data_IF_863215065036
#
_entry.id   IF_863215065036
#
_cell.length_a   1.000
_cell.length_b   1.000
_cell.length_c   1.000
_cell.angle_alpha   90.00
_cell.angle_beta   90.00
_cell.angle_gamma   90.00
#
_symmetry.space_group_name_H-M   'P 1'
#
loop_
_entity.id
_entity.type
_entity.pdbx_description
1 polymer ?
#
# COMPACT_ATOMS: atom_id res chain seq x y z
N UNK A 1 12.11 -34.76 -12.99
CA UNK A 1 10.55 -34.17 -12.74
C UNK A 1 10.44 -33.45 -10.77
N UNK A 2 11.88 -33.95 -9.96
CA UNK A 2 12.18 -34.01 -9.06
C UNK A 2 12.48 -32.42 -8.49
N UNK A 3 13.64 -31.42 -9.42
CA UNK A 3 13.79 -30.27 -8.98
C UNK A 3 12.69 -29.13 -9.84
N UNK A 4 11.70 -29.64 -10.82
CA UNK A 4 10.50 -28.65 -10.67
C UNK A 4 9.74 -28.60 -9.97
N UNK A 5 9.48 -29.39 -8.43
CA UNK A 5 8.73 -29.27 -7.78
C UNK A 5 9.33 -27.79 -6.47
N UNK A 6 10.34 -27.93 -6.21
CA UNK A 6 11.53 -26.78 -6.23
C UNK A 6 11.48 -26.02 -6.97
N UNK A 7 11.42 -25.72 -8.15
CA UNK A 7 11.83 -24.64 -8.93
C UNK A 7 10.23 -23.83 -9.31
N UNK A 8 8.72 -24.69 -9.16
CA UNK A 8 7.67 -24.06 -9.00
C UNK A 8 7.50 -23.06 -7.50
N UNK A 9 7.96 -24.06 -6.52
CA UNK A 9 7.64 -23.73 -5.33
C UNK A 9 8.41 -22.16 -4.82
N UNK A 10 9.96 -22.11 -5.54
CA UNK A 10 10.59 -21.37 -4.62
C UNK A 10 10.56 -20.04 -6.10
N UNK A 11 9.93 -20.68 -6.86
CA UNK A 11 9.41 -18.95 -8.10
C UNK A 11 8.38 -18.39 -7.88
N UNK A 12 7.48 -19.37 -7.22
CA UNK A 12 6.01 -19.04 -6.58
C UNK A 12 6.02 -18.25 -5.58
N UNK A 13 7.11 -18.09 -4.22
CA UNK A 13 7.43 -17.25 -3.30
C UNK A 13 7.87 -16.36 -3.86
N UNK A 14 8.86 -16.25 -4.93
CA UNK A 14 9.61 -15.07 -5.03
C UNK A 14 8.85 -14.06 -5.45
N UNK A 15 7.72 -14.84 -6.53
CA UNK A 15 6.64 -13.83 -7.38
C UNK A 15 5.71 -13.23 -6.90
N UNK A 16 5.37 -14.27 -5.76
CA UNK A 16 4.18 -13.39 -5.07
C UNK A 16 4.58 -12.36 -3.95
N UNK A 17 5.91 -12.91 -3.21
CA UNK A 17 6.75 -11.92 -2.03
C UNK A 17 6.62 -10.23 -2.80
N UNK A 18 7.04 -10.23 -4.19
CA UNK A 18 7.86 -9.51 -4.67
C UNK A 18 6.67 -8.69 -5.25
N UNK A 19 5.82 -9.06 -5.40
CA UNK A 19 4.44 -8.39 -6.47
C UNK A 19 3.65 -7.81 -4.72
N UNK A 20 3.66 -8.60 -3.53
CA UNK A 20 3.44 -7.91 -2.50
C UNK A 20 4.22 -6.54 -1.80
N UNK A 21 5.52 -6.67 -2.57
CA UNK A 21 6.50 -5.13 -1.99
C UNK A 21 6.34 -4.04 -2.67
N UNK A 22 5.87 -4.61 -4.08
CA UNK A 22 5.74 -3.73 -5.24
C UNK A 22 4.68 -3.31 -5.17
N UNK A 23 3.47 -3.52 -4.94
CA UNK A 23 2.20 -3.31 -4.27
C UNK A 23 2.06 -2.23 -3.50
N UNK A 24 2.86 -2.71 -1.88
CA UNK A 24 3.19 -1.57 -0.97
C UNK A 24 3.88 -0.29 -1.44
N UNK A 25 4.90 -0.67 -2.26
CA UNK A 25 5.78 0.46 -2.95
C UNK A 25 4.60 1.29 -3.37
N UNK A 26 4.18 0.83 -4.39
CA UNK A 26 2.94 1.71 -5.10
C UNK A 26 1.80 2.81 -4.13
N UNK A 27 1.30 1.80 -3.21
CA UNK A 27 0.68 2.55 -2.66
C UNK A 27 0.90 3.24 -1.40
N UNK A 28 2.06 3.39 -1.11
CA UNK A 28 3.08 4.64 -0.03
C UNK A 28 3.08 5.29 -1.02
N UNK A 29 3.13 5.38 -1.94
CA UNK A 29 3.69 6.58 -3.44
C UNK A 29 1.82 7.25 -3.59
N UNK A 30 1.00 6.78 -3.48
CA UNK A 30 -0.20 6.60 -3.53
C UNK A 30 -0.13 7.81 -2.33
N UNK A 31 -0.25 7.34 -1.28
CA UNK A 31 -0.41 8.12 -0.04
C UNK A 31 0.40 9.42 0.07
N UNK A 32 1.43 9.70 -0.50
CA UNK A 32 2.80 10.61 -0.51
C UNK A 32 1.98 11.66 -1.56
N UNK A 33 1.62 11.58 -2.49
CA UNK A 33 0.22 12.77 -3.45
C UNK A 33 -0.54 13.06 -2.83
N UNK A 34 -1.83 12.29 -1.88
CA UNK A 34 -2.92 12.72 -1.00
C UNK A 34 -2.40 13.53 -0.31
N UNK A 35 -1.29 13.53 0.46
CA UNK A 35 -1.02 14.41 1.22
C UNK A 35 -0.39 13.28 2.61
N UNK A 36 1.10 13.66 2.53
CA UNK A 36 1.94 12.86 3.75
C UNK A 36 1.75 13.98 5.04
N UNK A 37 1.71 12.70 6.35
CA UNK A 37 0.91 13.70 7.25
C UNK A 37 0.06 14.12 7.71
N UNK A 38 -1.49 13.91 6.32
CA UNK A 38 -2.59 14.39 6.34
C UNK A 38 -3.25 13.69 8.25
N UNK A 39 -4.05 14.40 8.59
CA UNK A 39 -5.20 14.13 9.70
C UNK A 39 -6.42 14.81 9.79
N UNK A 40 -7.16 13.57 10.09
CA UNK A 40 -8.66 14.24 9.49
C UNK A 40 -9.17 13.58 10.82
N UNK A 41 -9.84 14.41 11.99
CA UNK A 41 -10.06 14.41 13.38
C UNK A 41 -11.88 14.20 12.87
N UNK A 42 -12.41 13.06 13.44
CA UNK A 42 -14.19 13.31 13.09
C UNK A 42 -14.52 12.97 14.50
N UNK A 43 -16.25 13.51 14.46
CA UNK A 43 -17.09 13.15 15.52
C UNK A 43 -17.40 11.71 15.14
N UNK A 44 -17.86 10.93 16.20
CA UNK A 44 -17.74 9.88 16.18
C UNK A 44 -19.39 9.57 15.42
N UNK A 45 -19.78 8.69 14.74
CA UNK A 45 -21.12 8.08 14.29
C UNK A 45 -21.74 7.47 15.76
N UNK A 46 -22.17 8.32 16.53
CA UNK A 46 -23.10 7.97 17.88
C UNK A 46 -24.62 8.21 18.33
N UNK A 47 -25.22 7.44 18.54
CA UNK A 47 -26.49 7.97 19.09
C UNK A 47 -26.67 9.42 20.06
N UNK A 48 -25.50 9.30 20.58
CA UNK A 48 -25.09 10.20 22.30
C UNK A 48 -24.20 11.53 21.88
N UNK A 49 -24.89 12.26 20.50
CA UNK A 49 -24.16 13.53 20.12
C UNK A 49 -24.87 14.45 20.93
N UNK A 50 -23.88 15.47 21.44
CA UNK A 50 -24.49 16.46 21.70
C UNK A 50 -24.22 17.83 20.70
N UNK A 51 -25.24 19.01 20.79
CA UNK A 51 -24.57 20.14 19.41
C UNK A 51 -23.15 21.06 19.98
N UNK A 52 -22.80 20.68 21.34
CA UNK A 52 -21.62 21.30 21.88
C UNK A 52 -20.68 20.46 21.18
N UNK A 53 -20.71 18.98 20.95
CA UNK A 53 -19.83 18.16 20.37
C UNK A 53 -19.38 18.67 18.94
N UNK A 54 -20.30 19.08 18.19
CA UNK A 54 -19.88 19.32 16.98
C UNK A 54 -18.16 20.48 17.14
N UNK A 55 -17.26 20.53 15.92
CA UNK A 55 -16.63 21.32 15.67
C UNK A 55 -16.83 22.55 16.05
N UNK A 56 -16.24 24.06 16.09
CA UNK A 56 -16.40 25.48 15.86
C UNK A 56 -15.22 25.91 15.24
N UNK A 57 -15.30 26.97 14.82
CA UNK A 57 -14.50 27.88 14.01
C UNK A 57 -13.24 28.18 15.54
N UNK A 58 -13.61 28.42 16.20
CA UNK A 58 -13.15 28.84 17.72
C UNK A 58 -12.34 27.27 18.27
N UNK A 59 -12.47 26.47 18.34
CA UNK A 59 -11.81 25.13 18.56
C UNK A 59 -10.59 24.84 17.46
N UNK A 60 -10.88 25.24 16.25
CA UNK A 60 -9.39 25.30 15.19
C UNK A 60 -8.56 26.63 15.15
N UNK A 61 -9.19 27.77 16.10
CA UNK A 61 -8.17 28.86 16.43
C UNK A 61 -7.52 28.30 17.81
N UNK A 62 -8.03 27.59 18.75
CA UNK A 62 -7.44 27.31 20.16
C UNK A 62 -6.43 26.08 19.31
N UNK A 63 -6.79 25.20 18.31
CA UNK A 63 -6.15 23.98 18.18
C UNK A 63 -4.70 24.81 17.60
N UNK A 64 -4.68 25.48 16.44
CA UNK A 64 -3.94 26.52 15.42
C UNK A 64 -2.97 27.15 16.61
N UNK A 65 -3.67 27.94 17.66
CA UNK A 65 -2.77 28.57 18.56
C UNK A 65 -1.76 27.35 19.46
N UNK A 66 -2.74 26.54 20.08
CA UNK A 66 -1.62 25.66 20.96
C UNK A 66 -0.68 24.89 20.42
N UNK A 67 -0.92 24.55 18.85
CA UNK A 67 -0.18 23.50 17.95
C UNK A 67 0.52 24.35 16.81
N UNK A 68 0.91 25.49 16.74
CA UNK A 68 1.23 26.43 15.83
C UNK A 68 2.43 25.88 15.01
N UNK A 69 3.15 24.91 16.25
CA UNK A 69 4.60 24.41 15.58
C UNK A 69 4.70 23.14 14.87
N UNK A 70 3.38 22.37 14.81
CA UNK A 70 3.12 21.40 14.75
C UNK A 70 2.01 20.84 13.47
N UNK A 71 1.71 22.03 12.73
CA UNK A 71 0.48 22.04 12.47
C UNK A 71 1.49 23.11 11.23
N UNK A 72 1.28 22.56 9.74
CA UNK A 72 1.14 23.12 8.56
C UNK A 72 -0.14 23.92 7.79
N UNK A 73 -1.25 23.06 8.07
CA UNK A 73 -2.25 23.57 7.45
C UNK A 73 -3.45 22.96 8.18
N UNK A 74 -4.28 24.28 8.50
CA UNK A 74 -5.63 23.39 9.14
C UNK A 74 -6.79 24.14 8.73
N UNK A 75 -8.17 23.01 8.63
CA UNK A 75 -8.93 23.70 7.66
C UNK A 75 -10.38 23.11 8.48
N UNK A 76 -11.47 23.52 8.28
CA UNK A 76 -12.81 22.57 8.58
C UNK A 76 -12.91 21.82 7.37
N UNK A 77 -13.73 20.84 7.12
CA UNK A 77 -13.63 19.64 6.12
C UNK A 77 -15.21 20.14 5.96
N UNK A 78 -15.62 20.43 5.01
CA UNK A 78 -16.54 20.88 4.06
C UNK A 78 -16.58 20.21 2.83
N UNK A 79 -18.09 19.48 2.25
CA UNK A 79 -17.73 19.51 0.89
C UNK A 79 -19.29 18.95 0.20
N UNK A 80 -19.31 19.18 -1.17
CA UNK A 80 -20.55 18.88 -1.54
C UNK A 80 -20.58 18.36 -2.84
N UNK A 81 -21.04 17.54 -3.11
CA UNK A 81 -21.20 16.97 -4.74
C UNK A 81 -22.41 17.64 -5.30
N UNK A 82 -21.73 18.11 -6.40
CA UNK A 82 -22.78 19.19 -7.54
C UNK A 82 -22.73 19.21 -8.62
N UNK A 83 -22.88 19.61 -9.71
CA UNK A 83 -22.69 19.49 -11.61
C UNK A 83 -22.66 21.26 -11.44
N UNK A 84 -21.44 21.58 -12.05
CA UNK A 84 -20.83 22.57 -12.67
C UNK A 84 -21.38 23.10 -13.77
N UNK A 85 -21.97 24.15 -14.45
CA UNK A 85 -22.82 24.04 -15.83
C UNK A 85 -22.24 25.86 -16.39
N UNK A 86 -22.19 25.58 -17.39
CA UNK A 86 -21.62 26.85 -18.32
C UNK A 86 -22.49 26.72 -19.54
N UNK A 87 -23.43 27.83 -19.60
CA UNK A 87 -24.42 27.20 -21.41
C UNK A 87 -25.10 25.66 -21.28
N UNK A 88 -24.45 25.26 -22.43
CA UNK A 88 -24.95 23.48 -22.68
C UNK A 88 -23.97 22.84 -22.11
N UNK A 89 -23.44 23.38 -21.35
CA UNK A 89 -22.06 22.03 -21.28
C UNK A 89 -21.49 22.24 -19.72
N UNK A 90 -21.50 20.35 -19.02
CA UNK A 90 -21.84 20.32 -17.33
C UNK A 90 -21.20 19.55 -16.77
N UNK A 91 -20.63 19.15 -15.92
CA UNK A 91 -19.49 18.53 -14.94
C UNK A 91 -19.77 18.20 -14.09
N UNK A 92 -19.68 16.88 -13.71
CA UNK A 92 -20.02 16.66 -12.54
C UNK A 92 -18.67 17.12 -11.34
N UNK A 93 -18.85 17.05 -10.31
CA UNK A 93 -17.76 18.30 -9.24
C UNK A 93 -17.97 18.00 -8.02
N UNK A 94 -16.60 17.32 -7.14
CA UNK A 94 -17.06 17.54 -5.84
C UNK A 94 -16.50 18.15 -5.37
N UNK A 95 -17.07 19.67 -5.02
CA UNK A 95 -17.08 20.78 -4.50
C UNK A 95 -16.39 20.85 -2.96
N UNK A 96 -15.06 21.17 -2.92
CA UNK A 96 -14.45 20.94 -1.41
C UNK A 96 -14.14 22.22 -0.91
N UNK A 97 -14.22 23.01 0.05
CA UNK A 97 -14.63 24.33 0.88
C UNK A 97 -12.66 24.13 1.57
N UNK A 98 -12.15 25.38 1.00
CA UNK A 98 -10.91 25.44 1.32
C UNK A 98 -10.38 26.10 1.93
N UNK A 99 -9.21 26.54 3.08
CA UNK A 99 -8.75 27.32 3.75
C UNK A 99 -7.86 27.83 2.45
N UNK A 100 -6.78 28.93 2.74
CA UNK A 100 -5.82 29.58 2.43
C UNK A 100 -4.26 28.66 2.74
N UNK A 101 -3.70 28.26 1.68
CA UNK A 101 -2.55 27.21 1.89
C UNK A 101 -3.08 26.29 1.31
N UNK A 102 -4.02 25.57 1.11
CA UNK A 102 -4.25 24.05 0.96
C UNK A 102 -3.35 23.58 0.04
N UNK A 103 -2.63 24.41 -1.06
CA UNK A 103 -1.34 23.68 -1.75
C UNK A 103 -0.52 23.09 -1.03
N UNK A 104 -0.39 23.53 0.10
CA UNK A 104 0.50 22.58 0.91
C UNK A 104 -0.15 21.74 1.77
N UNK A 105 -1.11 21.26 1.39
CA UNK A 105 -2.07 20.20 2.35
C UNK A 105 -2.08 18.75 0.73
N UNK A 106 -2.62 19.02 -0.72
CA UNK A 106 -2.31 18.13 -1.72
C UNK A 106 -1.12 18.50 -2.31
N UNK A 107 -0.62 17.81 -3.02
CA UNK A 107 0.70 18.24 -4.47
C UNK A 107 -0.88 18.62 -5.65
N UNK A 108 -0.53 19.74 -5.65
CA UNK A 108 -1.60 20.00 -6.52
C UNK A 108 -0.28 21.33 -7.41
N UNK A 109 -0.45 21.21 -8.63
CA UNK A 109 0.21 22.20 -9.63
C UNK A 109 -0.68 23.08 -10.09
N UNK A 110 -0.28 24.77 -9.80
CA UNK A 110 -1.09 25.53 -10.55
C UNK A 110 -1.05 25.94 -12.07
N UNK A 111 -1.61 25.55 -13.03
CA UNK A 111 -1.66 25.61 -14.90
C UNK A 111 -1.99 27.30 -14.68
N UNK A 112 -2.76 28.05 -14.26
CA UNK A 112 -3.13 29.36 -14.59
C UNK A 112 -4.06 29.75 -13.26
N UNK A 113 -3.80 31.34 -13.68
CA UNK A 113 -4.18 32.25 -12.18
C UNK A 113 -4.28 31.70 -11.15
N UNK A 114 -4.43 31.62 -9.86
CA UNK A 114 -4.27 31.93 -8.52
C UNK A 114 -4.97 31.16 -7.76
N UNK A 115 -4.68 30.50 -5.78
CA UNK A 115 -5.28 29.80 -5.24
C UNK A 115 -5.93 30.37 -4.51
N UNK A 116 -7.20 29.98 -3.38
CA UNK A 116 -7.78 30.72 -2.49
C UNK A 116 -7.26 31.75 -1.88
N UNK A 117 -7.37 32.55 -1.46
CA UNK A 117 -6.81 34.15 -0.76
C UNK A 117 -7.75 33.95 0.59
N UNK A 118 -6.98 34.48 1.72
CA UNK A 118 -7.71 35.08 2.88
C UNK A 118 -9.15 36.31 2.49
N UNK A 119 -8.25 37.11 1.47
CA UNK A 119 -9.59 37.83 1.27
C UNK A 119 -10.85 37.23 0.74
N UNK A 120 -10.58 36.16 -0.38
CA UNK A 120 -11.99 34.97 -0.85
C UNK A 120 -12.71 34.83 0.48
N UNK A 121 -11.83 34.22 1.47
CA UNK A 121 -12.87 33.53 2.94
C UNK A 121 -13.13 34.66 3.29
N UNK A 122 -12.74 35.64 4.11
CA UNK A 122 -13.08 36.73 4.53
C UNK A 122 -14.27 37.73 4.05
N UNK A 123 -14.20 37.52 2.66
CA UNK A 123 -15.24 38.30 1.94
C UNK A 123 -16.57 37.22 1.22
N UNK A 124 -16.78 35.36 1.92
CA UNK A 124 -17.08 35.14 1.22
C UNK A 124 -17.71 34.99 -0.07
N UNK A 125 -16.59 35.08 -1.24
CA UNK A 125 -16.41 35.28 -2.33
C UNK A 125 -16.80 34.02 -3.07
N UNK A 126 -17.39 33.81 -4.03
CA UNK A 126 -18.04 32.79 -4.55
C UNK A 126 -16.60 32.81 -5.70
N UNK A 127 -15.57 32.08 -5.59
CA UNK A 127 -14.79 31.90 -6.27
C UNK A 127 -14.25 30.41 -6.36
N UNK A 128 -13.73 30.25 -7.44
CA UNK A 128 -13.18 28.58 -7.58
C UNK A 128 -12.28 28.48 -7.77
N UNK A 129 -11.50 27.41 -7.81
CA UNK A 129 -10.29 26.80 -7.89
C UNK A 129 -10.72 25.27 -8.83
N UNK A 130 -10.65 24.98 -10.01
CA UNK A 130 -10.97 23.64 -10.75
C UNK A 130 -9.82 23.22 -11.16
N UNK A 131 -10.11 22.09 -11.15
CA UNK A 131 -9.46 20.66 -12.11
C UNK A 131 -9.37 21.22 -13.43
N UNK A 132 -7.74 20.93 -14.35
CA UNK A 132 -7.61 21.38 -15.57
C UNK A 132 -8.65 20.28 -16.70
N UNK A 133 -8.97 18.94 -16.34
CA UNK A 133 -10.02 18.03 -16.98
C UNK A 133 -11.53 19.03 -17.48
N UNK A 134 -12.05 19.61 -15.77
CA UNK A 134 -13.15 20.13 -15.88
C UNK A 134 -12.80 21.35 -16.80
N UNK A 135 -11.84 22.11 -16.63
CA UNK A 135 -11.78 23.56 -17.46
C UNK A 135 -12.37 22.88 -18.64
N UNK A 136 -11.40 22.22 -19.57
CA UNK A 136 -10.78 21.95 -20.40
C UNK A 136 -12.78 21.12 -20.94
N UNK A 137 -13.40 20.45 -20.23
CA UNK A 137 -14.67 19.34 -20.94
C UNK A 137 -15.73 20.89 -20.64
N UNK A 138 -15.63 21.97 -19.94
CA UNK A 138 -16.69 23.16 -20.00
C UNK A 138 -15.91 24.32 -20.99
N UNK A 139 -14.99 24.35 -20.76
CA UNK A 139 -13.93 25.78 -21.93
C UNK A 139 -13.13 25.27 -22.73
N UNK A 140 -13.31 24.16 -23.68
CA UNK A 140 -12.35 23.92 -24.48
C UNK A 140 -12.06 24.62 -25.42
N UNK A 141 -10.22 24.76 -25.80
CA UNK A 141 -9.03 25.81 -26.51
C UNK A 141 -9.68 27.22 -25.95
N UNK A 142 -9.75 26.91 -24.46
CA UNK A 142 -10.48 28.52 -24.13
C UNK A 142 -9.99 28.78 -22.63
N UNK A 143 -9.66 30.01 -22.10
CA UNK A 143 -8.90 30.22 -20.82
C UNK A 143 -10.05 30.04 -20.06
N UNK A 144 -10.16 29.30 -19.21
CA UNK A 144 -10.82 29.29 -18.19
C UNK A 144 -10.99 30.06 -16.91
N UNK A 145 -10.41 30.61 -16.33
CA UNK A 145 -9.94 31.75 -15.28
C UNK A 145 -10.48 32.74 -15.77
N UNK A 146 -10.97 33.55 -14.68
CA UNK A 146 -12.23 34.80 -15.59
C UNK A 146 -13.31 34.87 -15.38
N UNK A 147 -13.60 33.32 -16.13
CA UNK A 147 -14.94 32.71 -16.23
C UNK A 147 -15.88 32.60 -15.46
N UNK A 148 -17.13 32.20 -15.48
CA UNK A 148 -18.46 31.84 -14.44
C UNK A 148 -18.96 30.62 -14.85
N UNK A 149 -18.96 29.74 -13.43
CA UNK A 149 -19.76 28.14 -13.76
C UNK A 149 -21.35 28.78 -12.48
N UNK A 150 -22.39 28.22 -13.28
CA UNK A 150 -23.31 27.68 -12.11
C UNK A 150 -22.95 26.47 -11.81
N UNK A 151 -23.63 26.37 -10.53
CA UNK A 151 -23.19 25.49 -9.34
C UNK A 151 -24.23 25.19 -8.44
N UNK A 152 -24.70 24.39 -7.62
CA UNK A 152 -25.36 24.16 -6.39
C UNK A 152 -24.34 23.98 -5.32
N UNK A 153 -24.88 25.32 -4.17
CA UNK A 153 -24.22 25.50 -2.60
C UNK A 153 -25.23 25.27 -1.69
N UNK A 154 -25.08 24.32 -1.22
CA UNK A 154 -26.23 24.09 -0.37
C UNK A 154 -27.28 23.93 -0.50
N UNK A 155 -27.53 23.13 -1.59
CA UNK A 155 -29.10 22.88 -2.43
C UNK A 155 -29.54 24.84 -3.27
N UNK A 156 -28.52 25.61 -2.60
CA UNK A 156 -28.95 27.00 -3.70
C UNK A 156 -28.17 26.99 -4.86
N UNK A 157 -28.49 27.53 -5.62
CA UNK A 157 -28.17 28.34 -7.11
C UNK A 157 -27.46 29.32 -6.86
N UNK A 158 -25.69 29.20 -7.06
CA UNK A 158 -24.70 30.21 -7.01
C UNK A 158 -23.84 29.99 -8.17
N UNK A 159 -23.71 31.56 -9.01
CA UNK A 159 -22.29 31.84 -9.69
C UNK A 159 -20.99 32.06 -9.17
N UNK A 160 -20.29 30.29 -9.37
CA UNK A 160 -18.86 31.05 -9.12
C UNK A 160 -18.00 31.67 -10.49
N UNK A 161 -17.00 32.29 -9.67
CA UNK A 161 -15.80 32.78 -10.95
C UNK A 161 -14.89 32.17 -10.58
N UNK A 162 -13.98 31.56 -11.78
CA UNK A 162 -12.79 30.73 -11.99
C UNK A 162 -11.38 31.66 -11.66
N UNK A 163 -11.07 31.53 -10.38
CA UNK A 163 -9.81 31.88 -10.55
C UNK A 163 -8.33 31.55 -10.63
N UNK A 164 -8.25 30.30 -10.39
CA UNK A 164 -7.29 28.87 -10.90
C UNK A 164 -7.67 27.57 -11.39
N UNK A 165 -6.89 27.65 -12.26
CA UNK A 165 -7.07 26.01 -13.09
C UNK A 165 -5.33 25.30 -12.47
N UNK A 166 -5.70 24.28 -11.71
CA UNK A 166 -5.24 23.20 -11.15
C UNK A 166 -4.91 21.75 -12.08
N UNK A 167 -3.92 21.17 -11.59
CA UNK A 167 -3.37 20.37 -12.41
C UNK A 167 -3.40 19.20 -11.50
N UNK A 168 -3.98 17.85 -11.17
CA UNK A 168 -3.41 16.60 -10.27
C UNK A 168 -2.65 15.43 -11.13
N UNK A 169 -1.93 15.27 -10.18
CA UNK A 169 -1.27 13.75 -10.60
C UNK A 169 -2.20 12.89 -11.02
N UNK A 170 -2.26 11.95 -11.75
CA UNK A 170 -3.14 10.83 -12.20
C UNK A 170 -2.64 10.46 -10.80
N UNK A 171 -3.68 9.16 -10.09
CA UNK A 171 -3.62 8.62 -9.20
C UNK A 171 -4.46 7.66 -9.70
N UNK A 172 -4.10 6.20 -8.95
CA UNK A 172 -4.30 5.19 -9.22
C UNK A 172 -5.73 5.08 -8.49
N UNK A 173 -6.06 5.39 -7.95
CA UNK A 173 -7.32 5.59 -6.79
C UNK A 173 -8.08 6.62 -7.70
N UNK A 174 -8.26 7.67 -9.05
CA UNK A 174 -8.90 7.67 -9.99
C UNK A 174 -9.74 6.94 -10.83
N UNK A 175 -9.33 5.49 -10.91
CA UNK A 175 -10.36 4.97 -11.70
C UNK A 175 -10.63 3.86 -10.90
N UNK A 176 -10.86 3.75 -9.41
CA UNK A 176 -11.85 3.62 -8.68
C UNK A 176 -12.60 4.40 -7.65
N UNK A 177 -12.42 5.26 -7.68
CA UNK A 177 -13.36 6.78 -7.29
C UNK A 177 -13.86 6.67 -8.92
N UNK A 178 -15.44 7.04 -8.36
CA UNK A 178 -15.97 7.15 -9.76
C UNK A 178 -15.72 8.36 -10.81
N UNK A 179 -15.45 7.80 -12.17
CA UNK A 179 -14.74 8.28 -13.16
C UNK A 179 -15.01 9.20 -13.85
N UNK A 180 -16.11 10.15 -13.43
CA UNK A 180 -16.42 11.43 -14.24
C UNK A 180 -16.91 12.43 -13.11
N UNK A 181 -16.59 12.42 -12.01
CA UNK A 181 -16.29 13.18 -11.03
C UNK A 181 -15.02 13.90 -10.77
N UNK A 182 -14.83 14.97 -10.76
CA UNK A 182 -13.64 16.01 -10.67
C UNK A 182 -13.26 16.86 -9.41
N UNK A 183 -12.67 17.24 -8.83
CA UNK A 183 -12.95 17.91 -7.39
C UNK A 183 -12.64 19.85 -8.28
N UNK A 184 -13.22 20.46 -7.75
CA UNK A 184 -12.88 21.91 -7.46
C UNK A 184 -13.02 22.44 -5.94
N UNK A 185 -12.27 23.83 -5.88
CA UNK A 185 -11.89 23.72 -4.89
C UNK A 185 -12.76 25.40 -4.39
N UNK A 186 -13.15 25.56 -3.20
CA UNK A 186 -14.02 26.95 -2.97
C UNK A 186 -13.55 27.44 -1.51
N UNK A 187 -13.75 28.54 -1.28
CA UNK A 187 -13.77 29.27 -0.04
C UNK A 187 -14.72 28.44 1.06
N UNK A 188 -14.08 27.74 2.52
CA UNK A 188 -15.09 26.75 3.01
C UNK A 188 -16.06 27.86 3.94
N UNK A 189 -15.88 28.81 3.60
CA UNK A 189 -16.54 30.43 4.56
C UNK A 189 -17.72 30.46 3.59
N UNK A 190 -18.21 29.92 2.74
CA UNK A 190 -19.25 29.44 1.93
C UNK A 190 -20.15 28.27 1.93
N UNK A 191 -19.42 27.65 2.67
CA UNK A 191 -20.64 26.22 3.59
C UNK A 191 -21.38 26.60 5.01
N UNK A 192 -21.79 28.05 5.10
CA UNK A 192 -22.45 28.25 6.50
C UNK A 192 -23.20 27.41 6.81
N UNK A 193 -24.13 26.52 6.78
CA UNK A 193 -24.83 25.62 7.16
C UNK A 193 -23.74 24.20 7.65
N UNK A 194 -22.77 24.00 6.74
CA UNK A 194 -21.71 22.76 7.18
C UNK A 194 -20.88 23.26 8.08
N UNK A 195 -20.76 24.52 8.52
CA UNK A 195 -19.80 25.21 9.57
C UNK A 195 -20.41 25.33 10.82
N UNK A 196 -21.67 25.36 10.87
CA UNK A 196 -22.96 25.27 11.69
C UNK A 196 -22.55 23.81 12.59
N UNK A 197 -22.64 22.77 11.86
CA UNK A 197 -22.22 20.98 12.08
C UNK A 197 -21.27 20.77 11.66
N UNK A 198 -20.46 21.39 11.92
CA UNK A 198 -19.00 20.96 11.58
C UNK A 198 -18.46 19.53 12.45
N UNK A 199 -18.65 18.32 11.46
CA UNK A 199 -18.48 16.78 11.71
C UNK A 199 -16.99 16.47 12.21
N UNK A 200 -16.35 17.01 11.35
CA UNK A 200 -14.83 17.21 10.70
C UNK A 200 -13.55 18.06 10.75
N UNK A 201 -12.62 18.08 11.22
CA UNK A 201 -11.45 18.73 11.14
C UNK A 201 -10.70 18.10 10.05
N UNK A 202 -9.44 19.44 9.30
CA UNK A 202 -8.58 18.57 8.19
C UNK A 202 -7.59 18.68 8.60
N UNK A 203 -6.41 18.33 8.54
CA UNK A 203 -5.21 18.91 8.76
C UNK A 203 -4.11 18.68 8.33
N UNK A 204 -2.54 19.16 8.32
CA UNK A 204 -1.04 18.36 7.96
C UNK A 204 -0.46 19.00 8.81
N UNK A 205 0.19 17.70 9.31
CA UNK A 205 0.98 17.91 10.82
C UNK A 205 2.44 17.89 10.07
N UNK A 206 3.27 18.72 10.18
CA UNK A 206 4.48 18.88 9.97
C UNK A 206 5.34 17.72 9.59
N UNK A 207 6.30 17.55 8.96
CA UNK A 207 6.65 16.13 8.30
C UNK A 207 7.91 16.00 9.54
N UNK A 208 8.03 16.41 9.99
CA UNK A 208 9.26 16.30 11.29
C UNK A 208 8.52 15.37 12.62
N UNK A 209 7.26 15.82 12.67
CA UNK A 209 6.01 15.01 13.68
C UNK A 209 5.74 13.42 13.43
N UNK A 210 5.25 12.73 14.27
CA UNK A 210 4.61 11.95 14.31
C UNK A 210 2.60 12.35 13.82
N UNK A 211 2.33 12.17 12.54
CA UNK A 211 1.10 12.24 12.68
C UNK A 211 -0.15 11.56 13.50
N UNK A 212 0.39 10.34 13.99
CA UNK A 212 -0.36 9.86 14.90
C UNK A 212 -0.48 9.97 15.82
N UNK A 213 0.92 10.65 17.10
CA UNK A 213 0.92 11.14 17.76
C UNK A 213 0.49 12.56 18.19
N UNK A 214 0.80 13.31 17.36
CA UNK A 214 0.17 14.68 17.24
C UNK A 214 -1.44 14.78 17.16
N UNK A 215 -2.06 13.84 15.90
CA UNK A 215 -3.41 13.97 15.56
C UNK A 215 -3.94 13.39 17.36
N UNK A 216 -3.24 12.70 18.21
CA UNK A 216 -4.09 11.75 19.35
C UNK A 216 -4.07 13.04 20.40
N UNK A 217 -2.80 13.71 20.52
CA UNK A 217 -2.69 14.99 21.18
C UNK A 217 -3.85 15.60 20.66
N UNK A 218 -3.69 16.08 19.63
CA UNK A 218 -5.26 17.48 19.08
C UNK A 218 -6.74 16.59 19.88
N UNK A 219 -6.79 15.64 19.40
CA UNK A 219 -8.26 15.12 19.69
C UNK A 219 -8.37 14.75 21.13
N UNK A 220 -7.60 14.89 21.78
CA UNK A 220 -7.46 14.33 23.33
C UNK A 220 -7.74 15.81 23.78
N UNK A 221 -7.09 16.86 23.23
CA UNK A 221 -7.05 18.38 23.66
C UNK A 221 -8.90 18.99 23.29
N UNK A 222 -9.51 18.68 22.37
CA UNK A 222 -10.76 18.73 21.84
C UNK A 222 -11.62 18.01 22.58
N UNK A 223 -11.53 16.83 23.07
CA UNK A 223 -12.28 15.74 24.01
C UNK A 223 -12.51 16.68 25.02
N UNK A 224 -11.21 16.81 26.00
CA UNK A 224 -11.31 17.67 27.15
C UNK A 224 -11.99 19.40 27.35
N UNK A 225 -11.89 19.91 26.04
CA UNK A 225 -12.70 21.28 26.12
C UNK A 225 -14.08 20.86 26.32
N UNK A 226 -14.65 19.91 25.33
CA UNK A 226 -15.27 19.75 25.12
C UNK A 226 -15.81 18.59 26.07
N UNK A 227 -15.68 18.66 27.19
CA UNK A 227 -16.11 17.84 28.29
C UNK A 227 -16.55 16.35 28.45
N UNK A 228 -15.84 15.13 27.04
CA UNK A 228 -15.49 14.03 26.75
C UNK A 228 -14.42 13.50 27.62
N UNK A 229 -14.50 12.30 27.37
CA UNK A 229 -13.09 10.91 27.60
C UNK A 229 -12.48 11.32 27.03
N UNK A 230 -11.12 11.05 26.87
CA UNK A 230 -9.90 10.87 25.91
C UNK A 230 -10.32 9.63 24.92
N UNK A 231 -10.13 9.49 23.68
CA UNK A 231 -10.51 8.76 22.45
C UNK A 231 -12.05 8.76 21.63
N UNK A 232 -12.59 9.83 22.25
CA UNK A 232 -14.07 10.61 21.76
C UNK A 232 -13.90 10.67 20.58
N UNK A 233 -12.89 11.42 19.66
CA UNK A 233 -12.80 12.25 19.07
C UNK A 233 -11.89 10.94 18.49
N UNK A 234 -12.42 10.79 17.08
CA UNK A 234 -11.32 9.55 16.34
C UNK A 234 -10.50 10.50 15.26
N UNK A 235 -9.37 9.69 15.54
CA UNK A 235 -8.36 9.62 14.61
C UNK A 235 -8.26 9.25 13.41
N UNK A 236 -8.14 9.67 12.06
CA UNK A 236 -7.78 9.04 10.56
C UNK A 236 -6.93 9.65 10.31
N UNK A 237 -5.58 8.77 10.37
CA UNK A 237 -4.40 10.09 9.82
C UNK A 237 -4.12 8.69 8.12
N UNK A 238 -3.46 9.49 7.29
CA UNK A 238 -2.73 8.79 6.54
C UNK A 238 -1.69 7.75 6.40
N UNK A 239 -1.10 7.93 7.81
CA UNK A 239 0.07 7.01 7.87
C UNK A 239 -0.50 5.89 9.03
N UNK A 240 -1.93 5.83 9.31
CA UNK A 240 -2.58 4.60 9.70
C UNK A 240 -3.54 3.93 9.07
N UNK A 241 -3.73 4.65 8.08
CA UNK A 241 -4.22 4.05 6.79
C UNK A 241 -3.51 3.04 6.23
N UNK A 242 -1.89 3.36 5.73
CA UNK A 242 -1.02 3.10 5.56
C UNK A 242 -0.62 1.74 6.09
N UNK A 243 -0.34 1.58 7.66
CA UNK A 243 0.11 0.82 7.95
C UNK A 243 -1.21 -0.50 7.64
N UNK A 244 -2.21 0.08 8.12
CA UNK A 244 -3.64 -1.29 8.07
C UNK A 244 -3.67 -1.69 6.69
N UNK A 245 -3.07 -1.18 5.40
CA UNK A 245 -3.07 -2.02 4.23
C UNK A 245 -1.53 -2.37 4.22
N UNK A 246 -0.46 -2.37 4.79
CA UNK A 246 0.63 -2.70 5.15
C UNK A 246 0.47 -3.86 5.97
N UNK A 247 -0.43 -4.22 6.37
CA UNK A 247 -0.62 -5.54 7.65
C UNK A 247 -1.66 -6.40 6.73
N UNK A 248 -2.70 -5.90 6.18
CA UNK A 248 -3.20 -6.51 5.01
C UNK A 248 -2.82 -7.14 4.19
N UNK A 249 -1.17 -6.46 3.35
CA UNK A 249 -0.57 -7.41 2.17
C UNK A 249 0.52 -8.16 2.86
N UNK A 250 0.66 -7.99 4.38
CA UNK A 250 1.81 -8.58 4.81
C UNK A 250 0.80 -10.03 5.27
N UNK A 251 0.30 -9.94 5.69
CA UNK A 251 -0.84 -11.35 6.28
C UNK A 251 -1.47 -11.54 4.97
N UNK A 252 -1.85 -11.31 3.77
CA UNK A 252 -1.67 -12.15 2.34
C UNK A 252 -0.54 -12.62 1.88
N UNK A 253 0.37 -11.98 2.09
CA UNK A 253 1.82 -12.48 1.35
C UNK A 253 2.31 -13.83 2.78
N UNK A 254 1.87 -13.98 3.77
CA UNK A 254 2.26 -15.17 5.27
C UNK A 254 1.41 -15.95 4.41
N UNK A 255 -0.12 -16.01 4.22
CA UNK A 255 -0.59 -17.44 3.56
C UNK A 255 -0.31 -17.15 2.57
N UNK A 256 -0.24 -16.71 1.29
CA UNK A 256 0.58 -17.27 0.59
C UNK A 256 2.25 -17.74 0.27
N UNK A 257 2.69 -17.67 1.47
CA UNK A 257 3.83 -18.18 1.59
C UNK A 257 3.80 -19.59 2.64
N UNK A 258 2.91 -19.75 3.19
CA UNK A 258 2.21 -21.04 3.86
C UNK A 258 1.69 -22.21 2.81
N UNK A 259 0.98 -21.40 1.89
CA UNK A 259 0.89 -22.83 0.25
C UNK A 259 1.81 -22.97 -0.36
N UNK A 260 2.51 -21.74 -0.73
CA UNK A 260 4.12 -22.06 -1.14
C UNK A 260 5.03 -23.39 -0.22
N UNK A 261 5.27 -22.99 0.58
CA UNK A 261 5.99 -23.65 1.74
C UNK A 261 5.86 -25.22 1.39
N UNK A 262 4.30 -25.34 1.06
CA UNK A 262 3.03 -26.88 1.06
C UNK A 262 3.67 -27.30 -0.12
N UNK A 263 3.62 -26.77 -1.61
CA UNK A 263 4.15 -26.60 -2.55
C UNK A 263 6.13 -27.20 -2.39
N UNK A 264 6.63 -26.74 -1.52
CA UNK A 264 8.10 -27.07 -1.27
C UNK A 264 8.08 -28.24 -0.69
N UNK A 265 7.82 -28.74 0.53
CA UNK A 265 7.18 -29.98 0.95
C UNK A 265 7.25 -31.61 0.25
N UNK A 266 5.77 -30.93 -1.16
CA UNK A 266 5.95 -31.90 -1.88
C UNK A 266 7.22 -32.01 -2.53
N UNK A 267 8.03 -31.06 -3.26
CA UNK A 267 9.22 -31.06 -3.28
C UNK A 267 10.34 -31.98 -3.47
N UNK A 268 10.67 -31.80 -1.99
CA UNK A 268 10.96 -32.27 -0.84
C UNK A 268 10.67 -33.70 -1.00
N UNK A 269 9.77 -34.32 -0.57
CA UNK A 269 9.13 -35.30 -0.84
C UNK A 269 9.61 -36.39 -2.13
N UNK A 270 9.63 -35.59 -3.52
CA UNK A 270 9.98 -35.65 -4.29
C UNK A 270 11.11 -36.14 -4.74
N UNK A 271 12.49 -35.22 -4.04
CA UNK A 271 13.80 -35.31 -3.80
C UNK A 271 14.14 -36.82 -3.18
N UNK A 272 13.09 -37.14 -1.65
CA UNK A 272 13.57 -37.97 -1.05
C UNK A 272 12.98 -39.45 -1.78
N UNK A 273 12.36 -39.21 -2.64
CA UNK A 273 11.66 -40.74 -3.61
C UNK A 273 12.94 -41.25 -4.69
N UNK A 274 13.45 -39.96 -5.41
CA UNK A 274 14.46 -40.21 -6.58
C UNK A 274 15.38 -40.39 -5.81
N UNK A 275 15.88 -39.82 -4.56
CA UNK A 275 17.15 -40.30 -3.74
C UNK A 275 17.11 -41.74 -3.04
N UNK A 276 15.76 -41.92 -3.02
CA UNK A 276 15.54 -43.76 -2.66
C UNK A 276 15.29 -44.80 -3.98
N UNK A 277 15.40 -44.09 -4.89
CA UNK A 277 15.43 -45.04 -6.02
C UNK A 277 17.19 -45.09 -6.59
N UNK A 278 17.79 -43.76 -6.70
CA UNK A 278 18.57 -43.90 -6.77
C UNK A 278 19.81 -44.59 -6.05
N UNK A 279 19.21 -44.53 -4.52
CA UNK A 279 19.97 -46.01 -3.77
C UNK A 279 20.17 -46.99 -4.15
N UNK A 280 19.18 -47.25 -4.55
CA UNK A 280 18.54 -49.03 -4.60
C UNK A 280 19.39 -49.11 -6.47
N UNK A 281 19.48 -48.25 -7.27
CA UNK A 281 20.04 -48.51 -8.62
C UNK A 281 21.51 -49.05 -8.09
N UNK A 282 21.97 -47.52 -7.54
CA UNK A 282 23.61 -47.71 -7.01
C UNK A 282 23.96 -48.67 -5.97
N UNK A 283 23.46 -49.74 -5.37
CA UNK A 283 23.42 -50.10 -4.30
C UNK A 283 24.85 -51.21 -4.75
N UNK A 284 24.93 -51.30 -5.57
CA UNK A 284 25.86 -52.44 -5.55
C UNK A 284 27.43 -51.37 -5.47
N UNK A 285 27.05 -50.23 -6.37
CA UNK A 285 28.43 -48.90 -6.23
C UNK A 285 29.03 -48.66 -5.11
N UNK A 286 27.60 -48.93 -3.74
CA UNK A 286 28.30 -48.33 -2.66
C UNK A 286 28.58 -49.66 -1.67
N UNK A 287 28.08 -50.88 -2.15
CA UNK A 287 28.85 -52.06 -1.44
C UNK A 287 30.10 -52.20 -1.89
N UNK A 288 30.71 -51.79 -3.11
CA UNK A 288 32.28 -52.09 -3.73
C UNK A 288 32.92 -50.67 -2.56
N UNK A 289 32.22 -49.56 -2.67
CA UNK A 289 33.22 -48.07 -1.79
C UNK A 289 33.26 -48.81 0.07
N UNK A 290 31.96 -49.41 0.44
CA UNK A 290 32.76 -49.58 2.03
C UNK A 290 33.39 -50.93 1.85
N UNK A 291 33.09 -51.80 0.60
CA UNK A 291 34.17 -52.69 0.86
C UNK A 291 35.86 -52.85 0.69
N UNK A 292 36.11 -51.47 0.08
CA UNK A 292 37.50 -50.57 -0.06
C UNK A 292 37.29 -49.83 1.13
N UNK A 293 36.85 -49.80 2.16
CA UNK A 293 37.37 -49.24 3.48
C UNK A 293 36.54 -47.85 3.50
N UNK A 294 35.65 -47.45 3.05
CA UNK A 294 34.48 -46.20 3.14
C UNK A 294 33.75 -46.49 4.18
N UNK A 295 34.10 -45.11 5.43
CA UNK A 295 33.16 -44.99 6.71
C UNK A 295 31.77 -44.70 5.83
N UNK A 296 30.78 -45.25 7.03
CA UNK A 296 29.20 -44.68 7.17
C UNK A 296 28.68 -43.40 7.19
N UNK A 297 29.61 -42.63 7.51
CA UNK A 297 30.14 -40.84 7.09
C UNK A 297 30.02 -40.27 5.73
N UNK A 298 31.06 -41.14 5.02
CA UNK A 298 31.38 -40.87 4.10
C UNK A 298 30.66 -40.64 2.38
N UNK A 299 29.62 -42.43 2.69
CA UNK A 299 28.56 -42.63 2.00
C UNK A 299 27.06 -41.92 2.19
N UNK A 300 26.85 -41.51 3.72
CA UNK A 300 26.00 -40.19 4.46
C UNK A 300 26.24 -39.01 3.39
N UNK A 301 27.35 -38.32 3.78
CA UNK A 301 27.83 -36.63 3.31
C UNK A 301 27.66 -36.53 1.79
N UNK A 302 28.03 -37.88 0.84
CA UNK A 302 28.03 -37.72 -0.27
C UNK A 302 26.82 -37.77 -0.59
N UNK A 303 25.53 -38.86 -0.40
CA UNK A 303 24.66 -38.50 -0.80
C UNK A 303 23.41 -36.63 -0.32
N UNK A 304 23.98 -36.35 0.80
CA UNK A 304 23.45 -35.53 1.72
C UNK A 304 23.89 -34.21 0.61
N UNK A 305 25.22 -34.06 0.15
CA UNK A 305 26.10 -33.21 -0.52
C UNK A 305 24.71 -32.94 -1.84
N UNK A 306 25.07 -34.80 -2.36
CA UNK A 306 23.68 -34.44 -3.71
C UNK A 306 22.51 -33.68 -3.60
N UNK A 307 21.87 -34.47 -2.43
CA UNK A 307 20.74 -33.92 -2.51
C UNK A 307 20.36 -32.37 -2.02
N UNK A 308 21.56 -31.81 -1.58
CA UNK A 308 21.58 -29.85 -1.51
C UNK A 308 22.41 -29.68 -3.17
N UNK A 309 23.13 -30.30 -3.96
CA UNK A 309 23.91 -29.43 -4.55
C UNK A 309 21.87 -29.22 -5.99
N UNK A 310 21.09 -30.27 -5.43
CA UNK A 310 19.89 -30.54 -6.29
C UNK A 310 18.93 -29.81 -5.71
N UNK A 311 18.95 -29.37 -4.89
CA UNK A 311 17.97 -28.47 -4.00
C UNK A 311 18.41 -27.03 -4.08
N UNK A 312 19.79 -26.76 -3.97
CA UNK A 312 20.85 -25.51 -4.09
C UNK A 312 20.06 -25.02 -5.89
N UNK A 313 20.07 -25.97 -6.68
CA UNK A 313 20.24 -25.80 -8.49
C UNK A 313 19.13 -25.52 -8.64
N UNK A 314 17.93 -26.30 -8.27
CA UNK A 314 16.69 -26.15 -8.14
C UNK A 314 16.34 -24.51 -7.71
N UNK A 315 16.92 -23.89 -6.18
CA UNK A 315 16.89 -23.00 -6.08
C UNK A 315 17.34 -22.03 -6.53
N UNK A 316 18.38 -21.28 -7.22
CA UNK A 316 18.38 -21.07 -8.27
C UNK A 316 17.89 -20.50 -9.42
N UNK A 317 17.58 -21.51 -9.85
CA UNK A 317 16.70 -21.51 -11.18
C UNK A 317 15.17 -21.49 -11.02
N UNK A 318 14.92 -21.70 -9.60
CA UNK A 318 13.41 -20.78 -9.05
C UNK A 318 13.51 -19.48 -8.88
N UNK A 319 14.84 -19.16 -7.48
CA UNK A 319 14.77 -17.51 -7.29
C UNK A 319 14.52 -16.78 -9.14
N UNK A 320 15.62 -17.10 -10.00
CA UNK A 320 15.68 -16.68 -11.09
C UNK A 320 14.31 -16.44 -12.12
N UNK A 321 13.67 -17.69 -12.19
CA UNK A 321 12.55 -17.41 -12.73
C UNK A 321 11.32 -16.96 -12.25
N UNK A 322 11.34 -16.75 -10.82
CA UNK A 322 10.61 -15.86 -9.83
C UNK A 322 10.89 -14.26 -10.06
N UNK A 323 11.68 -13.94 -10.41
CA UNK A 323 12.44 -12.57 -10.69
C UNK A 323 11.84 -12.09 -12.01
N UNK A 324 12.34 -13.27 -12.98
CA UNK A 324 11.74 -13.19 -14.34
C UNK A 324 10.10 -12.61 -13.96
N UNK A 325 9.27 -13.50 -13.55
CA UNK A 325 7.75 -13.74 -13.70
C UNK A 325 7.37 -12.13 -13.39
N UNK A 326 7.99 -12.06 -12.15
CA UNK A 326 7.69 -10.84 -11.22
C UNK A 326 7.78 -9.50 -12.24
N UNK A 327 9.33 -9.45 -12.64
CA UNK A 327 9.81 -8.38 -13.43
C UNK A 327 8.01 -8.63 -15.04
N UNK A 328 7.92 -9.40 -15.36
CA UNK A 328 6.52 -9.80 -16.54
C UNK A 328 5.97 -9.02 -15.92
N UNK A 329 5.07 -9.77 -14.66
CA UNK A 329 4.22 -8.96 -14.02
C UNK A 329 4.00 -7.74 -13.78
N UNK A 330 5.36 -6.96 -13.50
CA UNK A 330 5.54 -5.60 -12.96
C UNK A 330 5.01 -4.64 -14.79
N UNK A 331 5.69 -4.90 -15.88
CA UNK A 331 5.84 -4.78 -17.11
C UNK A 331 4.15 -4.20 -17.26
N UNK A 332 3.56 -5.54 -17.58
CA UNK A 332 2.18 -5.49 -17.54
C UNK A 332 1.34 -4.57 -16.53
N UNK A 333 1.56 -4.42 -15.70
CA UNK A 333 1.15 -3.43 -14.52
C UNK A 333 2.14 -1.97 -15.00
N UNK A 334 2.89 -1.78 -15.58
CA UNK A 334 3.41 -0.64 -15.89
C UNK A 334 4.06 0.11 -14.51
N UNK A 335 4.52 -0.60 -13.16
CA UNK A 335 5.33 -0.59 -12.08
C UNK A 335 6.36 -1.00 -12.03
N UNK A 336 7.36 -0.55 -11.27
CA UNK A 336 8.59 -1.37 -11.30
C UNK A 336 8.55 -2.54 -10.22
N UNK A 337 9.40 -3.52 -11.07
CA UNK A 337 9.32 -4.58 -9.46
C UNK A 337 9.96 -4.15 -8.39
N UNK A 338 9.85 -4.44 -7.25
CA UNK A 338 10.28 -4.68 -6.00
C UNK A 338 10.68 -6.17 -5.62
N UNK A 339 12.09 -6.48 -5.24
CA UNK A 339 12.66 -7.88 -5.18
C UNK A 339 13.72 -7.05 -3.90
N UNK A 340 12.70 -7.75 -2.83
CA UNK A 340 13.90 -7.49 -1.41
C UNK A 340 14.71 -8.65 -1.25
N UNK A 341 15.79 -8.73 -1.47
CA UNK A 341 17.09 -9.40 -1.18
C UNK A 341 16.95 -10.35 0.14
N UNK A 342 16.42 -9.71 1.19
CA UNK A 342 15.88 -10.58 2.26
C UNK A 342 14.86 -11.87 1.88
N UNK A 343 14.20 -11.52 0.65
CA UNK A 343 13.07 -12.51 0.01
C UNK A 343 13.75 -13.69 -0.46
N UNK A 344 14.85 -13.10 -0.82
CA UNK A 344 15.92 -13.93 -2.01
C UNK A 344 16.35 -15.23 -0.93
N UNK A 345 16.95 -14.33 0.03
CA UNK A 345 17.93 -15.03 0.98
C UNK A 345 16.81 -16.17 1.69
N UNK A 346 15.67 -15.87 2.12
CA UNK A 346 14.96 -16.44 3.27
C UNK A 346 14.90 -17.62 2.13
N UNK A 347 14.16 -17.70 0.83
CA UNK A 347 14.41 -19.09 -0.01
C UNK A 347 15.12 -19.47 -0.51
N UNK A 348 16.38 -19.04 -0.98
CA UNK A 348 17.92 -19.78 -0.67
C UNK A 348 17.79 -20.45 0.37
N UNK A 349 17.89 -20.17 1.66
CA UNK A 349 17.84 -20.57 3.06
C UNK A 349 16.94 -22.06 3.17
N UNK A 350 15.94 -21.82 2.69
CA UNK A 350 15.40 -22.22 2.69
C UNK A 350 14.92 -24.06 2.53
N UNK A 351 15.72 -23.78 0.59
CA UNK A 351 15.79 -24.19 -0.10
C UNK A 351 16.91 -25.68 0.13
N UNK A 352 17.92 -25.15 1.08
CA UNK A 352 18.73 -25.57 1.77
C UNK A 352 18.64 -26.21 2.33
N UNK A 353 17.60 -26.11 3.68
CA UNK A 353 17.29 -26.52 4.92
C UNK A 353 16.08 -27.63 4.46
N UNK A 354 15.41 -27.15 3.20
CA UNK A 354 14.50 -28.38 2.53
C UNK A 354 15.02 -29.68 1.96
N UNK A 355 16.30 -29.63 1.04
CA UNK A 355 17.48 -30.34 0.43
C UNK A 355 17.98 -30.99 1.65
N UNK A 356 18.93 -30.69 2.47
CA UNK A 356 19.18 -31.23 3.84
C UNK A 356 18.48 -32.34 4.36
N UNK A 357 16.99 -31.64 4.64
CA UNK A 357 15.97 -32.56 5.51
C UNK A 357 15.19 -33.67 5.05
N UNK A 358 15.18 -33.48 3.29
CA UNK A 358 14.49 -34.54 2.46
C UNK A 358 15.49 -35.77 1.98
N UNK A 359 16.71 -35.11 2.31
CA UNK A 359 17.93 -36.15 1.69
C UNK A 359 18.43 -37.01 3.02
N UNK A 360 18.48 -36.51 4.12
CA UNK A 360 18.82 -37.22 5.16
C UNK A 360 18.62 -39.16 5.41
N UNK A 361 16.96 -39.00 5.09
CA UNK A 361 16.36 -40.82 5.16
C UNK A 361 17.08 -41.38 4.15
N UNK A 362 17.30 -40.81 2.97
CA UNK A 362 17.87 -41.71 1.80
C UNK A 362 19.62 -42.36 2.41
N UNK A 363 20.33 -41.08 2.57
CA UNK A 363 21.63 -40.93 2.85
C UNK A 363 21.78 -41.63 4.36
N UNK A 364 21.05 -41.69 4.90
CA UNK A 364 21.07 -42.92 6.01
C UNK A 364 20.73 -44.29 5.82
N UNK A 365 19.66 -44.46 4.93
CA UNK A 365 19.39 -45.78 4.03
C UNK A 365 20.84 -46.21 3.26
N UNK A 366 21.78 -45.36 2.37
CA UNK A 366 22.57 -46.05 1.69
C UNK A 366 23.91 -46.37 2.62
N UNK A 367 23.72 -45.27 4.01
CA UNK A 367 24.85 -45.39 4.69
C UNK A 367 25.10 -46.57 5.50
N UNK A 368 23.73 -47.18 5.89
CA UNK A 368 23.66 -48.54 6.65
C UNK A 368 23.56 -49.79 5.96
N UNK A 369 23.39 -49.82 4.36
CA UNK A 369 23.72 -51.02 3.78
C UNK A 369 24.95 -51.74 3.82
N UNK A 370 24.46 -53.40 3.90
CA UNK A 370 25.77 -54.22 4.07
C UNK A 370 26.36 -54.41 3.26
N UNK A 371 27.90 -53.84 3.12
CA UNK A 371 29.11 -54.75 1.83
C UNK A 371 28.66 -56.21 1.28
N UNK A 372 28.32 -56.92 1.99
CA UNK A 372 28.04 -58.36 1.53
C UNK A 372 26.98 -58.59 1.03
N UNK A 373 25.46 -57.97 1.47
CA UNK A 373 24.58 -57.52 0.54
C UNK A 373 24.28 -57.12 -0.48
N UNK A 374 25.02 -56.17 -0.54
CA UNK A 374 24.98 -54.64 -1.81
C UNK A 374 25.67 -55.63 -2.32
N UNK A 375 26.53 -56.67 -2.87
CA UNK A 375 27.54 -57.47 -3.75
C UNK A 375 26.39 -58.06 -4.29
N UNK A 376 25.83 -58.99 -3.29
CA UNK A 376 24.86 -59.89 -3.63
C UNK A 376 23.59 -59.49 -4.24
N UNK A 377 23.58 -58.41 -4.48
CA UNK A 377 22.21 -57.68 -5.04
C UNK A 377 22.16 -57.47 -6.51
N UNK A 378 21.35 -58.24 -7.75
CA UNK A 378 21.41 -58.23 -8.65
C UNK A 378 21.16 -57.24 -9.45
#
# INVERSE_FOLDING_TARGET
MTMLGIIIGISSVITIASLGETSKAVIAKEFEAFGKNRVVIYMPYSEEIRDSDYFTMEDIDKVKAKYKEDIVYLAPSTYENTEAISGRKKAKVSTEGVANGYEKMVNMDLVKGRFITEADIKSRRYVSVVDKAMADKIFPGENAVGKTIRISVEGQPADAKIVGVYEKKKSIFDGMMSSDSTTMYMPYSIFSSQLMYMGSIDMKINESKSSIEVGDSIANFLAKMKKREPGFYIVNTTQGEQNSIDQILSTLSLAIGAIAAISLLVGGIGIMNIMLVSVTERTKEIGIRKSLGARRKDILLQFLVESMIVSATGGIIGTTLGIVFASIVSLVLSVPPVVSPGIVIIAVVFSAVVGMFFGIYPANRAAKLDPIDALRYE
#
